data_IF_845613033898
#
_entry.id   IF_845613033898
#
_cell.length_a   1.000
_cell.length_b   1.000
_cell.length_c   1.000
_cell.angle_alpha   90.00
_cell.angle_beta   90.00
_cell.angle_gamma   90.00
#
_symmetry.space_group_name_H-M   'P 1'
#
loop_
_entity.id
_entity.type
_entity.pdbx_description
1 polymer ?
#
# COMPACT_ATOMS: atom_id res chain seq x y z
N UNK A 1 7.61 13.04 10.22
CA UNK A 1 8.42 11.92 9.95
C UNK A 1 9.19 10.65 10.88
N UNK A 2 8.32 9.47 10.88
CA UNK A 2 8.31 8.21 11.91
C UNK A 2 8.74 6.96 11.77
N UNK A 3 9.88 6.93 11.24
CA UNK A 3 10.32 5.51 10.69
C UNK A 3 9.03 4.17 11.02
N UNK A 4 8.77 3.64 10.32
CA UNK A 4 8.01 2.23 10.42
C UNK A 4 9.13 1.16 10.89
N UNK A 5 10.60 1.22 10.93
CA UNK A 5 11.22 0.41 11.46
C UNK A 5 12.42 0.96 12.25
N UNK A 6 12.51 0.53 13.49
CA UNK A 6 13.77 0.74 14.68
C UNK A 6 15.09 1.08 14.33
N UNK A 7 15.32 0.46 12.58
CA UNK A 7 17.05 -0.26 11.83
C UNK A 7 16.89 0.50 10.18
N UNK A 8 17.31 1.79 10.46
CA UNK A 8 18.26 2.38 10.25
C UNK A 8 17.54 2.99 8.49
N UNK A 9 16.67 2.38 7.58
CA UNK A 9 16.29 2.42 6.45
C UNK A 9 15.60 3.98 6.48
N UNK A 10 15.29 3.89 5.16
CA UNK A 10 14.36 5.56 4.90
C UNK A 10 13.21 5.84 5.58
N UNK A 11 12.94 7.66 6.36
CA UNK A 11 11.49 7.45 6.89
C UNK A 11 10.67 7.39 5.91
N UNK A 12 9.43 6.61 6.30
CA UNK A 12 8.36 6.63 5.39
C UNK A 12 7.22 7.26 5.93
N UNK A 13 6.46 8.63 5.55
CA UNK A 13 5.54 9.09 5.98
C UNK A 13 3.91 7.88 6.35
N UNK A 14 3.56 8.56 7.27
CA UNK A 14 2.26 7.89 8.19
C UNK A 14 0.94 7.98 7.79
N UNK A 15 0.01 7.17 7.21
CA UNK A 15 -1.46 8.27 7.62
C UNK A 15 -1.53 8.03 8.80
N UNK A 16 -2.52 9.29 9.23
CA UNK A 16 -3.16 9.56 10.11
C UNK A 16 -4.71 10.55 10.07
N UNK A 17 -5.64 9.84 11.17
CA UNK A 17 -7.24 10.59 10.58
C UNK A 17 -7.24 10.55 12.37
N UNK A 18 -7.34 12.34 12.54
CA UNK A 18 -8.24 12.74 13.43
C UNK A 18 -9.11 13.54 13.80
N UNK A 19 -10.08 13.35 14.53
CA UNK A 19 -11.43 13.25 14.11
C UNK A 19 -11.75 14.81 15.36
N UNK A 20 -11.66 15.93 14.79
CA UNK A 20 -11.58 16.98 16.11
C UNK A 20 -13.74 17.19 16.31
N UNK A 21 -14.25 16.29 15.40
CA UNK A 21 -16.43 16.58 16.28
C UNK A 21 -16.58 14.90 15.66
N UNK A 22 -17.35 14.36 16.66
CA UNK A 22 -18.28 13.31 16.30
C UNK A 22 -19.23 14.09 15.65
N UNK A 23 -19.22 13.63 14.81
CA UNK A 23 -21.02 13.46 13.61
C UNK A 23 -21.89 13.20 14.22
N UNK A 24 -22.68 13.87 14.35
CA UNK A 24 -23.86 13.77 15.24
C UNK A 24 -24.89 12.48 14.63
N UNK A 25 -24.87 11.92 13.70
CA UNK A 25 -25.62 10.89 13.07
C UNK A 25 -24.48 9.33 13.12
N UNK A 26 -25.46 8.71 13.22
CA UNK A 26 -24.72 7.09 13.63
C UNK A 26 -23.76 6.85 14.61
N UNK A 27 -24.01 6.43 15.57
CA UNK A 27 -24.02 5.29 16.20
C UNK A 27 -22.31 4.96 16.44
N UNK A 28 -21.36 5.62 15.93
CA UNK A 28 -19.97 4.99 16.10
C UNK A 28 -18.68 6.34 16.21
N UNK A 29 -18.23 6.44 17.10
CA UNK A 29 -17.31 7.10 17.62
C UNK A 29 -16.33 6.74 17.05
N UNK A 30 -16.19 8.02 16.61
CA UNK A 30 -15.01 8.27 15.25
C UNK A 30 -13.85 8.50 16.25
N UNK A 31 -12.78 7.32 16.38
CA UNK A 31 -11.84 7.44 17.07
C UNK A 31 -10.50 7.67 16.41
N UNK A 32 -9.40 8.97 16.59
CA UNK A 32 -8.20 9.04 16.59
C UNK A 32 -7.91 7.49 15.23
N UNK A 33 -7.18 7.33 14.23
CA UNK A 33 -6.55 6.39 14.15
C UNK A 33 -4.82 6.61 13.01
N UNK A 34 -4.24 5.84 13.52
CA UNK A 34 -3.06 5.75 12.96
C UNK A 34 -2.67 4.78 12.10
N UNK A 35 -2.11 4.63 11.34
CA UNK A 35 -2.33 3.23 10.11
C UNK A 35 -1.09 2.70 10.82
N UNK A 36 0.22 3.22 11.62
CA UNK A 36 1.37 2.32 12.16
C UNK A 36 0.86 1.46 13.36
N UNK A 37 1.13 -0.15 13.13
CA UNK A 37 0.36 -0.96 14.49
C UNK A 37 1.08 -0.64 15.49
N UNK A 38 2.19 -0.04 15.96
CA UNK A 38 2.41 -0.15 17.28
C UNK A 38 1.71 1.10 18.06
N UNK A 39 1.96 2.07 16.77
CA UNK A 39 1.05 3.15 17.38
C UNK A 39 -0.50 2.84 18.65
N UNK A 40 -1.05 2.10 17.40
CA UNK A 40 -2.40 1.70 17.50
C UNK A 40 -2.48 0.50 18.66
N UNK A 41 -1.09 -0.28 18.71
CA UNK A 41 -1.25 -1.35 20.02
C UNK A 41 -1.14 -0.02 21.33
N UNK A 42 -0.38 0.66 21.19
CA UNK A 42 0.19 1.74 22.35
C UNK A 42 -1.30 2.76 22.70
N UNK A 43 -1.90 3.28 21.76
CA UNK A 43 -3.01 3.35 22.86
C UNK A 43 -4.18 2.97 22.83
N UNK A 44 -4.25 1.59 22.46
CA UNK A 44 -5.33 0.88 22.76
C UNK A 44 -5.11 0.81 24.69
N UNK A 45 -4.18 -0.02 24.46
CA UNK A 45 -3.40 -0.72 25.48
C UNK A 45 -3.85 0.78 26.76
N UNK A 46 -3.11 2.13 26.72
CA UNK A 46 -3.43 3.29 27.76
C UNK A 46 -4.75 3.47 28.00
N UNK A 47 -5.93 3.45 26.60
CA UNK A 47 -7.39 3.36 26.89
C UNK A 47 -7.67 2.39 27.62
N UNK A 48 -7.38 1.02 27.25
CA UNK A 48 -8.14 0.03 28.38
C UNK A 48 -7.24 0.49 29.71
N UNK A 49 -6.65 0.95 30.17
CA UNK A 49 -5.91 1.48 31.66
C UNK A 49 -6.58 2.58 31.83
N UNK A 50 -7.61 3.14 31.23
CA UNK A 50 -8.12 4.28 31.69
C UNK A 50 -8.00 6.28 31.14
N UNK A 51 -6.71 5.94 30.28
CA UNK A 51 -5.83 7.00 30.20
C UNK A 51 -6.21 7.61 28.44
N UNK A 52 -7.85 7.63 28.18
CA UNK A 52 -8.41 7.99 26.94
C UNK A 52 -8.01 9.16 26.31
N UNK A 53 -7.41 10.07 26.77
CA UNK A 53 -6.51 11.45 25.76
C UNK A 53 -5.48 10.97 25.18
N UNK A 54 -4.56 9.84 25.98
CA UNK A 54 -3.34 9.70 25.00
C UNK A 54 -3.74 8.99 23.69
N UNK A 55 -2.85 9.98 23.08
CA UNK A 55 -2.47 10.20 21.57
C UNK A 55 -1.15 9.76 20.97
N UNK A 56 -1.03 9.09 19.82
CA UNK A 56 0.18 9.05 19.75
C UNK A 56 0.90 10.43 18.80
N UNK A 57 2.44 10.33 18.78
CA UNK A 57 3.33 11.68 17.98
C UNK A 57 2.23 11.73 17.07
N UNK A 58 2.05 10.87 15.96
CA UNK A 58 1.59 11.49 14.34
C UNK A 58 0.42 11.65 14.64
N UNK A 59 -0.66 11.63 15.57
CA UNK A 59 -2.17 12.08 15.85
C UNK A 59 -1.84 13.32 16.47
N UNK A 60 -0.68 13.68 17.50
CA UNK A 60 -0.26 14.79 17.71
C UNK A 60 -0.70 16.11 17.21
N UNK A 61 0.87 15.35 16.24
CA UNK A 61 1.24 16.39 14.91
C UNK A 61 0.07 17.40 14.34
N UNK A 62 -0.78 16.13 14.36
CA UNK A 62 -1.96 16.64 13.23
C UNK A 62 -2.51 18.28 13.30
N UNK A 63 -2.66 18.47 15.04
CA UNK A 63 -3.40 19.75 15.52
C UNK A 63 -2.22 21.03 14.85
N UNK A 64 -0.81 20.60 14.36
CA UNK A 64 -0.09 21.81 14.42
C UNK A 64 0.11 21.88 12.79
N UNK A 65 0.10 21.41 11.95
CA UNK A 65 0.18 21.70 10.91
C UNK A 65 -0.83 22.04 9.75
N UNK A 66 -0.45 22.35 9.58
CA UNK A 66 -1.88 23.55 8.34
C UNK A 66 -1.92 24.19 7.15
N UNK A 67 -1.16 23.19 6.71
CA UNK A 67 -0.77 22.96 4.94
C UNK A 67 -1.81 22.70 4.31
N UNK A 68 -2.60 23.43 3.89
CA UNK A 68 -4.10 22.60 2.93
C UNK A 68 -3.03 22.82 1.14
N UNK A 69 -2.76 22.13 0.90
CA UNK A 69 -2.49 22.50 -0.88
C UNK A 69 -3.88 22.27 -1.61
N UNK A 70 -3.39 23.13 -2.72
CA UNK A 70 -4.31 23.42 -3.97
C UNK A 70 -4.63 22.21 -3.96
N UNK A 71 -5.94 22.15 -4.37
CA UNK A 71 -6.45 20.80 -5.42
C UNK A 71 -6.06 20.92 -6.95
N UNK A 72 -5.24 19.64 -7.23
CA UNK A 72 -5.05 19.73 -8.68
C UNK A 72 -6.04 18.85 -9.11
N UNK A 73 -6.65 19.06 -10.57
CA UNK A 73 -7.26 18.40 -11.09
C UNK A 73 -6.58 17.32 -12.29
N UNK A 74 -6.47 16.43 -12.17
CA UNK A 74 -5.93 15.31 -12.99
C UNK A 74 -6.54 15.36 -14.73
N UNK A 75 -6.22 15.92 -15.79
CA UNK A 75 -7.15 15.63 -17.11
C UNK A 75 -6.21 14.79 -17.72
N UNK A 76 -7.20 14.02 -18.75
CA UNK A 76 -6.92 12.72 -19.41
C UNK A 76 -6.05 13.16 -20.71
N UNK A 77 -6.31 14.45 -21.25
CA UNK A 77 -4.87 15.46 -22.37
C UNK A 77 -3.45 15.28 -21.19
N UNK A 78 -3.65 15.31 -20.02
CA UNK A 78 -2.11 15.73 -19.70
C UNK A 78 -1.07 14.51 -19.46
N UNK A 79 -1.82 13.48 -19.26
CA UNK A 79 -1.78 12.17 -19.86
C UNK A 79 -1.35 11.09 -20.75
N UNK A 80 -2.18 11.86 -21.51
CA UNK A 80 -1.80 11.41 -23.14
C UNK A 80 -0.86 11.65 -23.39
N UNK A 81 -0.47 12.76 -23.37
CA UNK A 81 0.79 13.90 -23.77
C UNK A 81 1.92 13.01 -23.25
N UNK A 82 1.93 12.93 -21.65
CA UNK A 82 3.16 11.50 -20.87
C UNK A 82 2.95 10.78 -21.74
N UNK A 83 2.22 10.29 -22.43
CA UNK A 83 2.15 8.56 -22.90
C UNK A 83 2.98 8.83 -24.06
N UNK A 84 2.41 9.79 -25.04
CA UNK A 84 3.39 10.40 -26.74
C UNK A 84 4.72 10.68 -26.05
N UNK A 85 5.17 11.18 -25.17
CA UNK A 85 6.66 11.58 -25.23
C UNK A 85 7.15 10.05 -25.07
N UNK A 86 6.70 9.32 -24.70
CA UNK A 86 7.37 7.91 -24.45
C UNK A 86 8.50 7.61 -23.88
N UNK A 87 8.50 8.59 -22.98
CA UNK A 87 9.39 8.48 -21.44
C UNK A 87 9.24 7.93 -20.55
N UNK A 88 7.94 7.43 -20.19
CA UNK A 88 7.55 5.85 -19.32
C UNK A 88 6.54 5.36 -19.74
N UNK A 89 7.15 4.13 -19.56
CA UNK A 89 6.47 2.70 -20.30
C UNK A 89 5.21 2.34 -19.84
N UNK A 90 5.14 2.84 -18.21
CA UNK A 90 3.78 2.70 -17.67
C UNK A 90 3.03 3.49 -17.90
N UNK A 91 2.72 4.25 -18.65
CA UNK A 91 1.46 5.06 -19.04
C UNK A 91 0.98 4.49 -20.35
N UNK A 92 0.46 3.38 -20.52
CA UNK A 92 -0.24 2.55 -21.34
C UNK A 92 -1.69 2.78 -21.51
N UNK A 93 -2.56 2.90 -22.21
CA UNK A 93 -4.05 3.42 -23.03
C UNK A 93 -4.97 2.57 -21.33
N UNK A 94 -4.79 1.28 -20.80
CA UNK A 94 -5.30 0.54 -19.60
C UNK A 94 -4.73 1.59 -18.69
N UNK A 95 -3.77 1.86 -18.60
CA UNK A 95 -3.17 2.64 -17.04
C UNK A 95 -3.77 4.28 -17.09
N UNK A 96 -4.15 5.05 -18.51
CA UNK A 96 -4.92 6.27 -18.41
C UNK A 96 -5.98 6.22 -17.60
N UNK A 97 -7.00 5.42 -18.20
CA UNK A 97 -8.10 4.79 -17.90
C UNK A 97 -8.03 4.21 -16.86
N UNK A 98 -7.40 3.69 -15.75
CA UNK A 98 -7.30 3.34 -14.37
C UNK A 98 -7.16 4.97 -13.65
N UNK A 99 -6.11 5.52 -13.95
CA UNK A 99 -6.05 6.62 -13.57
C UNK A 99 -7.35 7.98 -13.55
N UNK A 100 -7.91 7.96 -14.52
CA UNK A 100 -8.79 8.80 -14.35
C UNK A 100 -10.44 8.53 -14.16
N UNK A 101 -10.60 6.99 -14.12
CA UNK A 101 -11.45 6.09 -13.33
C UNK A 101 -11.10 6.69 -11.73
N UNK A 102 -10.15 6.37 -11.05
CA UNK A 102 -9.63 6.83 -9.67
C UNK A 102 -9.89 8.39 -8.81
N UNK A 103 -9.47 9.02 -10.41
CA UNK A 103 -9.81 10.24 -10.12
C UNK A 103 -11.17 10.79 -9.78
N UNK A 104 -12.30 10.64 -10.60
CA UNK A 104 -13.48 10.46 -10.34
C UNK A 104 -14.52 10.23 -8.98
N UNK A 105 -13.56 8.39 -8.79
CA UNK A 105 -13.61 7.99 -7.79
C UNK A 105 -13.26 8.76 -6.55
N UNK A 106 -12.20 9.65 -6.89
CA UNK A 106 -11.24 10.55 -5.75
C UNK A 106 -13.04 11.58 -5.00
N UNK A 107 -13.10 12.24 -6.22
CA UNK A 107 -14.40 12.95 -6.47
C UNK A 107 -15.27 13.18 -6.28
N UNK A 108 -16.03 11.72 -6.54
CA UNK A 108 -17.72 10.50 -5.97
C UNK A 108 -17.45 10.92 -4.42
N UNK A 109 -16.32 10.62 -3.84
CA UNK A 109 -16.25 10.59 -2.34
C UNK A 109 -15.83 11.63 -1.26
N UNK A 110 -15.64 13.02 -2.45
CA UNK A 110 -15.54 14.38 -1.53
C UNK A 110 -13.92 14.05 -1.45
N UNK A 111 -12.82 13.27 -1.71
CA UNK A 111 -10.98 13.14 -1.46
C UNK A 111 -10.41 13.81 -2.13
N UNK A 112 -9.41 14.13 -2.00
CA UNK A 112 -8.17 14.80 -2.81
C UNK A 112 -7.88 13.66 -3.97
N UNK A 113 -7.55 13.79 -4.72
CA UNK A 113 -7.07 12.19 -5.44
C UNK A 113 -5.44 12.55 -4.97
N UNK A 114 -4.29 13.48 -4.85
CA UNK A 114 -3.21 13.05 -4.86
C UNK A 114 -2.98 14.65 -3.96
N UNK A 115 -1.80 14.38 -2.75
CA UNK A 115 -1.23 15.26 -1.88
C UNK A 115 0.21 14.92 -1.79
N UNK A 116 1.14 15.91 -1.98
CA UNK A 116 2.71 16.13 -2.06
C UNK A 116 3.33 16.49 -1.09
N UNK A 117 4.42 16.27 -0.57
CA UNK A 117 4.85 16.27 1.01
C UNK A 117 6.40 16.22 0.00
N UNK A 118 7.30 17.48 0.25
CA UNK A 118 8.54 17.46 -0.04
C UNK A 118 9.61 16.63 1.10
N UNK A 119 10.21 15.98 1.22
CA UNK A 119 11.23 15.53 2.24
C UNK A 119 12.97 16.05 1.72
N UNK A 120 13.25 17.10 2.43
CA UNK A 120 14.06 17.17 1.73
C UNK A 120 14.40 17.87 -0.05
N UNK A 121 15.81 17.84 -0.40
CA UNK A 121 16.08 18.10 -1.75
C UNK A 121 15.99 16.56 -2.20
N UNK A 122 15.84 15.80 -1.86
CA UNK A 122 16.16 14.14 -2.88
C UNK A 122 14.56 14.03 -2.66
N UNK A 123 14.23 13.76 -1.57
CA UNK A 123 12.55 12.77 -1.41
C UNK A 123 11.51 13.58 -1.44
N UNK A 124 10.17 13.56 -2.97
CA UNK A 124 8.85 14.27 -2.37
C UNK A 124 7.95 12.52 -2.05
N UNK A 125 7.21 12.75 -0.93
CA UNK A 125 6.44 11.99 -1.00
C UNK A 125 4.98 12.02 -1.24
N UNK A 126 4.05 11.29 -2.00
CA UNK A 126 3.27 11.36 -2.33
C UNK A 126 2.13 10.79 -1.63
N UNK A 127 1.08 11.21 -1.20
CA UNK A 127 -0.25 9.92 -0.74
C UNK A 127 -1.49 10.13 -1.53
N UNK A 128 -1.61 9.04 -2.67
CA UNK A 128 -2.21 8.83 -3.33
C UNK A 128 -3.87 8.42 -3.14
N UNK A 129 -4.96 8.63 -3.54
CA UNK A 129 -6.50 8.22 -3.14
C UNK A 129 -6.64 6.86 -3.45
N UNK A 130 -6.63 5.46 -3.37
CA UNK A 130 -7.00 4.49 -3.46
C UNK A 130 -8.07 4.10 -3.43
N UNK A 131 -9.12 4.42 -2.57
CA UNK A 131 -10.32 4.49 -1.83
C UNK A 131 -11.07 2.81 -1.21
N UNK A 132 -9.99 2.01 -1.74
CA UNK A 132 -9.56 0.75 -1.07
C UNK A 132 -8.82 0.01 0.27
N UNK A 133 -9.17 -0.51 1.13
CA UNK A 133 -8.24 -1.17 2.46
C UNK A 133 -7.91 -2.44 1.94
N UNK A 134 -6.45 -1.96 2.10
CA UNK A 134 -4.87 -3.12 1.97
C UNK A 134 -4.54 -3.23 3.41
N UNK A 135 -3.17 -4.75 3.18
CA UNK A 135 -2.64 -4.52 4.02
C UNK A 135 -1.53 -3.35 4.11
N UNK A 136 -1.17 -2.79 3.39
CA UNK A 136 -0.23 -1.70 2.85
C UNK A 136 -0.52 -0.26 2.88
N UNK A 137 -2.49 0.09 3.04
CA UNK A 137 -2.86 1.10 3.16
C UNK A 137 -4.42 1.21 3.89
N UNK A 138 -4.43 1.29 4.97
CA UNK A 138 -5.76 1.15 6.25
C UNK A 138 -6.25 2.56 5.75
N UNK A 139 -5.99 3.50 5.42
CA UNK A 139 -7.12 4.74 5.42
C UNK A 139 -7.63 4.76 4.18
N UNK A 140 -7.09 4.08 3.01
CA UNK A 140 -7.89 4.30 1.19
C UNK A 140 -7.09 5.24 1.02
N UNK A 141 -5.90 5.49 0.99
CA UNK A 141 -4.81 5.94 0.53
C UNK A 141 -3.66 5.44 0.81
N UNK A 142 -2.45 5.37 -0.44
CA UNK A 142 -1.35 4.87 -0.68
C UNK A 142 -0.13 6.18 -1.09
N UNK A 143 0.76 5.49 -0.07
CA UNK A 143 1.98 6.40 -0.06
C UNK A 143 2.51 5.89 -1.24
N UNK A 144 3.32 6.98 -2.22
CA UNK A 144 4.20 6.31 -3.34
C UNK A 144 5.48 7.73 -2.59
N UNK A 145 6.75 7.48 -3.05
CA UNK A 145 8.15 7.78 -2.54
C UNK A 145 9.03 7.89 -3.87
N UNK A 146 8.72 9.36 -4.39
CA UNK A 146 10.10 9.70 -5.19
C UNK A 146 10.89 9.75 -5.03
N UNK A 147 12.14 8.96 -5.21
CA UNK A 147 13.42 9.15 -4.90
C UNK A 147 13.79 10.11 -6.20
N UNK A 148 14.12 11.81 -6.16
CA UNK A 148 14.79 12.54 -7.20
C UNK A 148 16.12 12.13 -7.95
N UNK A 149 16.87 11.86 -6.47
CA UNK A 149 18.33 11.63 -7.04
C UNK A 149 18.76 10.27 -7.57
N UNK A 150 17.91 9.16 -7.69
CA UNK A 150 17.83 8.01 -7.91
C UNK A 150 16.95 7.58 -9.31
N UNK A 151 16.02 8.22 -9.34
CA UNK A 151 15.23 7.85 -10.17
C UNK A 151 14.42 7.22 -10.33
N UNK A 152 13.84 6.74 -9.04
CA UNK A 152 12.83 5.76 -8.57
C UNK A 152 11.67 6.04 -7.67
N UNK A 153 10.65 5.33 -8.56
CA UNK A 153 9.01 5.24 -7.30
C UNK A 153 9.15 4.56 -6.27
N UNK A 154 8.67 4.54 -5.79
CA UNK A 154 8.08 3.18 -4.23
C UNK A 154 7.11 2.89 -4.00
N UNK A 155 6.16 2.48 -4.17
CA UNK A 155 4.68 2.63 -4.09
C UNK A 155 4.26 1.53 -3.08
N UNK A 156 3.62 1.89 -1.64
CA UNK A 156 2.91 0.79 -1.04
C UNK A 156 2.52 -0.59 -1.78
N UNK A 157 1.72 -0.23 -3.07
CA UNK A 157 1.08 -1.27 -3.53
C UNK A 157 1.54 -2.55 -4.32
N UNK A 158 3.27 -1.69 -4.41
CA UNK A 158 4.15 -2.66 -5.89
C UNK A 158 5.54 -2.80 -5.55
N UNK A 159 6.46 -3.38 -6.00
CA UNK A 159 7.45 -3.36 -6.20
C UNK A 159 8.09 -1.85 -6.72
N UNK A 160 9.53 -1.64 -6.62
CA UNK A 160 9.83 -0.27 -7.00
C UNK A 160 9.59 -0.80 -8.97
N UNK A 161 10.21 -1.78 -8.85
CA UNK A 161 10.22 -1.94 -10.72
C UNK A 161 8.79 -2.33 -11.25
N UNK A 162 7.74 -2.34 -10.50
CA UNK A 162 6.30 -2.47 -11.29
C UNK A 162 6.01 -1.12 -11.30
N UNK A 163 4.88 -1.11 -12.74
CA UNK A 163 4.28 0.05 -12.76
C UNK A 163 2.97 -0.48 -11.66
N UNK A 164 2.46 1.30 -11.32
CA UNK A 164 1.10 1.32 -10.89
C UNK A 164 0.38 1.99 -11.33
N UNK A 165 -0.76 2.30 -11.08
CA UNK A 165 -1.71 3.70 -11.21
C UNK A 165 -1.40 4.88 -10.49
N UNK A 166 -1.20 4.40 -8.82
CA UNK A 166 -0.57 5.63 -8.04
C UNK A 166 0.85 5.91 -8.33
N UNK A 167 2.00 5.11 -9.12
CA UNK A 167 3.32 5.73 -9.65
C UNK A 167 2.96 6.66 -11.20
N UNK A 168 1.87 6.54 -11.66
CA UNK A 168 1.53 6.66 -13.01
C UNK A 168 0.74 8.16 -12.66
N UNK A 169 0.12 8.15 -11.51
CA UNK A 169 -0.62 9.72 -10.88
C UNK A 169 0.50 10.66 -10.91
N UNK A 170 1.55 9.78 -10.10
CA UNK A 170 2.46 10.69 -9.58
C UNK A 170 3.59 11.38 -10.47
N UNK A 171 3.77 10.67 -11.44
CA UNK A 171 4.42 11.12 -12.43
C UNK A 171 4.06 12.17 -13.25
N UNK A 172 2.42 11.91 -13.45
CA UNK A 172 1.46 13.40 -14.11
C UNK A 172 1.53 14.82 -13.12
N UNK A 173 1.83 14.19 -11.77
CA UNK A 173 1.82 15.00 -10.80
C UNK A 173 3.27 16.16 -10.98
N UNK A 174 4.62 15.16 -10.75
CA UNK A 174 5.59 15.31 -11.14
C UNK A 174 5.69 16.47 -12.39
N UNK A 175 4.88 16.22 -13.75
CA UNK A 175 4.97 17.45 -14.49
C UNK A 175 4.00 18.73 -14.55
N UNK A 176 3.19 18.14 -13.57
CA UNK A 176 2.53 19.77 -13.36
C UNK A 176 3.01 20.38 -12.45
N UNK A 177 4.43 20.29 -11.64
CA UNK A 177 5.29 20.85 -10.79
C UNK A 177 6.42 21.04 -11.53
N UNK A 178 7.01 20.20 -12.73
CA UNK A 178 8.29 20.98 -13.36
C UNK A 178 9.09 20.28 -12.55
N UNK A 179 8.87 18.98 -11.88
CA UNK A 179 10.27 17.89 -11.73
C UNK A 179 10.21 16.82 -12.00
N UNK A 180 9.46 16.88 -13.32
CA UNK A 180 9.75 15.27 -14.25
C UNK A 180 11.27 15.28 -14.46
N UNK A 181 11.90 16.06 -14.92
CA UNK A 181 12.87 15.97 -15.78
C UNK A 181 14.36 15.83 -14.60
N UNK A 182 14.28 16.52 -13.43
CA UNK A 182 14.56 15.96 -12.56
C UNK A 182 14.84 14.65 -11.67
N UNK A 183 13.37 13.82 -12.26
CA UNK A 183 13.06 12.70 -11.88
C UNK A 183 13.95 11.61 -12.95
N UNK A 184 14.67 12.05 -13.69
CA UNK A 184 15.11 10.99 -14.99
C UNK A 184 15.69 9.76 -14.91
N UNK A 185 15.27 8.74 -13.99
CA UNK A 185 15.08 7.57 -13.71
C UNK A 185 14.35 6.62 -14.64
N UNK A 186 14.58 5.35 -15.33
CA UNK A 186 13.95 4.25 -16.07
C UNK A 186 12.97 3.87 -14.71
N UNK A 187 11.59 4.09 -15.05
CA UNK A 187 10.92 3.11 -14.62
C UNK A 187 10.49 1.94 -15.77
N UNK A 188 11.23 1.39 -15.20
CA UNK A 188 11.01 -0.41 -16.55
C UNK A 188 9.87 -0.83 -15.87
N UNK A 189 8.82 -1.29 -16.94
CA UNK A 189 7.22 -1.62 -16.53
C UNK A 189 7.92 -3.12 -16.66
N UNK A 190 8.17 -4.02 -15.53
CA UNK A 190 8.61 -5.50 -15.29
C UNK A 190 7.17 -5.93 -15.26
N UNK A 191 6.23 -6.08 -16.67
CA UNK A 191 4.88 -7.18 -16.89
C UNK A 191 5.16 -8.72 -16.50
N UNK A 192 5.72 -8.86 -15.11
CA UNK A 192 5.71 -10.02 -14.45
C UNK A 192 4.34 -10.17 -14.20
N UNK A 193 3.30 -10.54 -15.14
CA UNK A 193 2.06 -10.93 -15.07
C UNK A 193 2.01 -12.12 -14.01
N UNK A 194 1.04 -12.59 -13.76
CA UNK A 194 0.50 -13.25 -12.44
C UNK A 194 0.38 -14.50 -12.98
N UNK A 195 1.62 -15.23 -12.47
CA UNK A 195 1.64 -16.90 -12.52
C UNK A 195 1.84 -17.70 -13.66
N UNK A 196 3.08 -17.35 -14.56
CA UNK A 196 3.47 -18.31 -15.64
C UNK A 196 4.12 -19.37 -14.74
N UNK A 197 3.04 -20.15 -14.66
CA UNK A 197 3.19 -21.74 -14.24
C UNK A 197 4.73 -21.96 -15.01
N UNK A 198 6.00 -21.75 -14.37
CA UNK A 198 6.99 -23.01 -15.04
C UNK A 198 6.59 -24.04 -14.46
N UNK A 199 6.25 -25.10 -15.41
CA UNK A 199 6.72 -26.75 -15.13
C UNK A 199 7.76 -26.90 -14.46
N UNK A 200 7.58 -26.82 -13.36
CA UNK A 200 8.69 -27.16 -12.27
C UNK A 200 8.19 -28.54 -11.98
N UNK A 201 9.32 -29.86 -12.60
CA UNK A 201 9.13 -31.06 -12.66
C UNK A 201 8.70 -31.53 -10.99
N UNK A 202 7.67 -31.81 -10.36
CA UNK A 202 7.49 -32.51 -9.12
C UNK A 202 8.11 -33.79 -8.57
N UNK A 203 9.01 -32.67 -7.63
CA UNK A 203 9.94 -33.61 -6.93
C UNK A 203 9.27 -35.01 -6.23
N UNK A 204 10.37 -35.97 -5.96
CA UNK A 204 9.67 -36.60 -4.96
C UNK A 204 9.27 -36.31 -3.68
N UNK A 205 9.21 -34.73 -3.16
CA UNK A 205 8.66 -34.53 -1.86
C UNK A 205 7.37 -34.14 -2.35
N UNK A 206 7.44 -33.93 -3.91
CA UNK A 206 6.02 -33.36 -4.03
C UNK A 206 4.82 -34.54 -4.38
N UNK A 207 5.28 -35.77 -4.50
CA UNK A 207 4.21 -36.83 -4.64
C UNK A 207 4.30 -37.55 -3.38
N UNK A 208 4.87 -37.93 -2.81
CA UNK A 208 4.79 -38.39 -0.82
C UNK A 208 3.84 -37.16 -0.17
N UNK A 209 3.39 -36.08 -0.23
CA UNK A 209 2.55 -34.83 -0.09
C UNK A 209 1.51 -34.89 -0.59
N UNK A 210 1.34 -35.27 -2.09
CA UNK A 210 -0.42 -35.66 -2.69
C UNK A 210 -0.72 -36.83 -2.41
N UNK A 211 -0.34 -37.54 -1.93
CA UNK A 211 -0.29 -38.80 -1.71
C UNK A 211 -0.74 -38.92 0.02
N UNK A 212 -0.53 -38.46 0.98
CA UNK A 212 -0.94 -38.55 1.83
C UNK A 212 -2.67 -37.60 2.22
N UNK A 213 -3.35 -38.22 2.74
CA UNK A 213 -4.94 -37.88 3.19
C UNK A 213 -4.66 -36.85 4.10
N UNK A 214 -4.54 -35.42 3.51
CA UNK A 214 -5.60 -34.11 4.04
C UNK A 214 -5.43 -33.81 5.26
N UNK A 215 -4.57 -34.15 6.22
CA UNK A 215 -4.59 -34.02 7.67
C UNK A 215 -3.16 -32.88 7.87
N UNK A 216 -3.11 -31.71 8.24
CA UNK A 216 -2.22 -31.18 8.25
C UNK A 216 -2.56 -30.53 10.25
N UNK A 217 -1.54 -31.45 11.14
CA UNK A 217 -0.64 -31.79 10.45
C UNK A 217 0.31 -32.87 10.31
N UNK A 218 1.23 -33.71 9.36
CA UNK A 218 1.50 -34.58 9.03
C UNK A 218 1.77 -35.14 9.97
N UNK A 219 1.07 -36.89 10.97
CA UNK A 219 0.97 -37.32 11.94
C UNK A 219 2.47 -38.40 12.12
N UNK A 220 3.11 -38.23 10.43
CA UNK A 220 4.04 -39.59 10.59
C UNK A 220 5.19 -38.93 10.65
N UNK A 221 6.36 -39.40 11.44
CA UNK A 221 7.62 -38.90 11.41
C UNK A 221 8.75 -38.26 9.98
N UNK A 222 8.58 -39.58 9.28
CA UNK A 222 9.05 -39.78 7.91
C UNK A 222 8.98 -38.60 7.25
N UNK A 223 7.74 -38.40 6.83
CA UNK A 223 7.69 -37.22 6.06
C UNK A 223 7.62 -35.70 6.76
N UNK A 224 7.42 -35.58 7.88
CA UNK A 224 7.94 -34.24 9.24
C UNK A 224 9.37 -34.45 8.85
N UNK A 225 10.23 -35.03 9.00
CA UNK A 225 11.83 -34.95 8.92
C UNK A 225 12.08 -34.83 7.16
N UNK A 226 11.39 -35.65 5.93
CA UNK A 226 11.86 -35.34 4.56
C UNK A 226 11.26 -33.58 4.41
N UNK A 227 10.35 -33.21 5.04
CA UNK A 227 9.70 -31.64 5.05
C UNK A 227 11.09 -30.72 5.28
N UNK A 228 11.37 -31.19 6.70
CA UNK A 228 12.26 -30.23 7.17
C UNK A 228 13.40 -30.50 6.49
N UNK A 229 13.97 -31.13 6.11
CA UNK A 229 15.02 -32.04 4.69
C UNK A 229 15.02 -30.41 3.86
N UNK A 230 14.14 -30.88 3.11
CA UNK A 230 13.37 -29.81 1.69
C UNK A 230 13.56 -28.57 2.38
N UNK A 231 12.76 -28.25 3.15
CA UNK A 231 13.34 -26.55 3.83
C UNK A 231 14.20 -26.11 4.07
N UNK A 232 15.67 -26.62 5.02
CA UNK A 232 16.35 -26.57 4.84
C UNK A 232 17.68 -26.25 3.50
N UNK A 233 17.41 -27.19 2.48
CA UNK A 233 17.95 -27.19 1.04
C UNK A 233 17.60 -26.33 0.52
N UNK A 234 15.81 -26.16 -0.10
CA UNK A 234 15.62 -24.76 -0.47
C UNK A 234 15.00 -24.02 -0.64
N UNK A 235 14.59 -23.63 1.08
CA UNK A 235 14.14 -22.08 1.94
C UNK A 235 12.51 -22.24 1.17
N UNK A 236 12.08 -23.16 0.88
CA UNK A 236 10.78 -22.72 0.21
C UNK A 236 9.80 -24.39 0.64
N UNK A 237 8.34 -24.13 0.53
CA UNK A 237 7.64 -24.73 0.65
C UNK A 237 7.14 -25.46 -0.59
N UNK A 238 7.15 -27.03 -0.15
CA UNK A 238 6.58 -27.86 -1.46
C UNK A 238 5.41 -26.78 -2.03
N UNK A 239 5.41 -27.14 -3.36
CA UNK A 239 3.97 -26.82 -3.95
C UNK A 239 2.50 -27.98 -3.81
N UNK A 240 2.75 -29.11 -3.27
CA UNK A 240 1.56 -29.62 -2.65
C UNK A 240 1.11 -29.10 -1.57
N UNK A 241 2.30 -28.31 -0.57
CA UNK A 241 1.64 -27.81 0.89
C UNK A 241 1.37 -26.85 0.76
N UNK A 242 1.05 -25.99 -0.65
CA UNK A 242 1.09 -24.84 -0.41
C UNK A 242 -0.33 -24.75 -0.45
N UNK A 243 -1.39 -25.78 -1.72
CA UNK A 243 -2.33 -25.53 -1.87
C UNK A 243 -3.29 -25.85 -0.46
N UNK A 244 -2.75 -26.94 0.83
CA UNK A 244 -3.30 -26.91 1.87
C UNK A 244 -3.26 -25.86 3.10
N UNK A 245 -2.58 -25.34 2.45
CA UNK A 245 -2.45 -23.87 3.40
C UNK A 245 -3.47 -22.46 2.92
N UNK A 246 -4.05 -22.77 1.65
CA UNK A 246 -4.69 -21.36 1.13
C UNK A 246 -6.17 -21.79 1.58
N UNK A 247 -6.65 -23.68 1.73
CA UNK A 247 -7.74 -24.29 2.01
C UNK A 247 -8.33 -23.67 3.09
N UNK A 248 -7.31 -23.29 4.43
CA UNK A 248 -7.74 -22.83 5.84
C UNK A 248 -8.09 -21.29 6.12
N UNK A 249 -8.19 -20.33 5.31
CA UNK A 249 -9.27 -18.98 5.78
C UNK A 249 -10.33 -19.38 6.06
N UNK A 250 -10.44 -18.92 7.44
CA UNK A 250 -11.72 -18.88 8.01
C UNK A 250 -12.69 -17.26 6.62
N UNK A 251 -13.21 -17.85 6.31
CA UNK A 251 -14.26 -16.88 6.06
C UNK A 251 -14.93 -15.73 7.25
N UNK A 252 -14.53 -14.48 6.56
CA UNK A 252 -14.51 -12.98 7.08
C UNK A 252 -15.40 -12.33 6.39
N UNK A 253 -16.64 -12.00 6.94
CA UNK A 253 -17.69 -11.62 5.51
C UNK A 253 -17.54 -10.25 5.17
N UNK A 254 -18.09 -10.08 4.09
CA UNK A 254 -18.27 -8.65 3.18
C UNK A 254 -19.33 -8.25 4.25
N UNK A 255 -19.02 -7.07 4.59
CA UNK A 255 -20.02 -5.52 4.78
C UNK A 255 -19.09 -4.13 4.79
N UNK A 256 -19.85 -3.66 3.77
CA UNK A 256 -19.30 -2.12 3.87
C UNK A 256 -20.58 -1.32 4.43
N UNK A 257 -20.39 -0.44 5.34
CA UNK A 257 -20.51 1.22 4.49
C UNK A 257 -20.06 2.26 5.41
N UNK A 258 -18.58 2.48 4.53
CA UNK A 258 -18.58 3.86 4.85
C UNK A 258 -18.45 5.09 3.55
N UNK A 259 -19.40 5.92 3.39
CA UNK A 259 -19.39 6.84 2.37
C UNK A 259 -20.20 8.03 3.86
N UNK A 260 -19.27 8.92 3.24
CA UNK A 260 -19.14 10.54 3.31
C UNK A 260 -18.37 11.07 4.39
N UNK A 261 -17.78 11.95 3.97
CA UNK A 261 -17.43 13.33 5.03
C UNK A 261 -16.08 12.97 5.76
N UNK A 262 -15.07 12.73 5.32
CA UNK A 262 -13.00 12.47 6.15
C UNK A 262 -12.61 13.42 5.62
N UNK A 263 -12.38 14.02 6.32
CA UNK A 263 -11.07 15.23 6.09
C UNK A 263 -9.79 14.47 6.58
N UNK A 264 -9.23 13.89 5.38
CA UNK A 264 -7.78 13.52 5.44
C UNK A 264 -6.92 13.94 5.44
N UNK A 265 -6.16 14.29 6.74
CA UNK A 265 -4.79 15.10 6.48
C UNK A 265 -4.13 14.03 6.83
N UNK A 266 -3.26 14.45 6.25
CA UNK A 266 -1.25 13.60 5.74
C UNK A 266 -0.44 14.15 6.37
N UNK A 267 -0.07 13.71 7.71
CA UNK A 267 1.04 14.36 8.36
C UNK A 267 2.40 13.62 8.49
N UNK A 268 3.18 14.47 7.69
CA UNK A 268 4.67 14.60 7.65
C UNK A 268 5.37 13.44 7.55
#
# INVERSE_FOLDING_TARGET
>A
MVRKSSHGGVAYPVHVQKCVRPLSDVNGKQTPFCENNSCRVYMEVAWRSGMNAVECQHIREVGVNTTYKDEVHLRESDLNDLSQEGTFKILKQERINQCISLSEAASSNNAVLIVSFEDGERYIHFSVYDGAVHYYSKLGRVIVTCDLKNGYLDCGCCRRKRGCTHKAICLWYLRGIDKLEQFRGVVEDDDDELGVTKQEQPSDVDQICAQSELFYPPADEDTVANMCKFLKDHKKIPIACRLILISQKPFLGDTHPWKRNVRFVIFV
#
